data_IF_663844111635
#
_entry.id   IF_663844111635
#
_cell.length_a   1.000
_cell.length_b   1.000
_cell.length_c   1.000
_cell.angle_alpha   90.00
_cell.angle_beta   90.00
_cell.angle_gamma   90.00
#
_symmetry.space_group_name_H-M   'P 1'
#
loop_
_entity.id
_entity.type
_entity.pdbx_description
1 polymer ?
#
# COMPACT_ATOMS: atom_id res chain seq x y z
N UNK A 1 3.37 -9.91 10.98
CA UNK A 1 5.48 -9.97 10.27
C UNK A 1 5.80 -8.69 9.29
N UNK A 2 6.74 -8.50 9.18
CA UNK A 2 6.64 -7.13 8.18
C UNK A 2 6.78 -8.09 6.79
N UNK A 3 7.41 -9.30 7.37
CA UNK A 3 6.97 -10.60 5.71
C UNK A 3 6.22 -10.56 5.21
N UNK A 4 4.67 -10.85 6.74
CA UNK A 4 3.55 -11.06 5.83
C UNK A 4 2.87 -9.86 5.69
N UNK A 5 3.36 -8.85 5.72
CA UNK A 5 2.72 -7.78 5.48
C UNK A 5 3.28 -7.35 3.68
N UNK A 6 4.18 -7.82 3.36
CA UNK A 6 4.96 -7.96 2.04
C UNK A 6 4.31 -9.20 1.31
N UNK A 7 3.76 -10.33 1.75
CA UNK A 7 3.13 -11.04 0.47
C UNK A 7 1.77 -10.66 0.72
N UNK A 8 1.41 -9.82 1.46
CA UNK A 8 0.15 -9.31 1.13
C UNK A 8 -0.39 -8.41 0.04
N UNK A 9 1.24 -7.44 0.27
CA UNK A 9 0.80 -6.15 -0.78
C UNK A 9 1.29 -7.12 -2.43
N UNK A 10 1.84 -7.81 -2.00
CA UNK A 10 1.81 -8.99 -3.35
C UNK A 10 1.12 -9.02 -4.03
N UNK A 11 -0.02 -9.57 -3.48
CA UNK A 11 -1.02 -10.35 -3.67
C UNK A 11 -1.95 -8.99 -3.96
N UNK A 12 -1.96 -7.53 -3.41
CA UNK A 12 -2.31 -6.67 -3.80
C UNK A 12 -2.28 -6.01 -5.21
N UNK A 13 -0.68 -5.93 -5.19
CA UNK A 13 -0.04 -6.06 -6.57
C UNK A 13 -0.63 -6.55 -8.21
N UNK A 14 -0.96 -7.95 -7.46
CA UNK A 14 -1.41 -9.24 -8.90
C UNK A 14 -2.81 -8.68 -9.07
N UNK A 15 -3.57 -8.65 -8.06
CA UNK A 15 -5.04 -8.50 -8.06
C UNK A 15 -5.44 -7.34 -8.81
N UNK A 16 -4.48 -5.65 -8.48
CA UNK A 16 -4.22 -4.22 -8.90
C UNK A 16 -4.32 -4.74 -10.83
N UNK A 17 -3.44 -5.51 -10.86
CA UNK A 17 -3.00 -5.43 -12.50
C UNK A 17 -3.88 -6.32 -13.60
N UNK A 18 -5.05 -7.30 -12.68
CA UNK A 18 -5.79 -7.82 -13.05
C UNK A 18 -6.88 -6.93 -13.37
N UNK A 19 -7.33 -5.68 -12.49
CA UNK A 19 -8.40 -4.64 -12.46
C UNK A 19 -8.33 -3.74 -13.47
N UNK A 20 -6.93 -3.97 -13.92
CA UNK A 20 -6.39 -2.84 -14.81
C UNK A 20 -6.03 -1.47 -14.45
N UNK A 21 -5.71 -1.71 -13.51
CA UNK A 21 -5.71 -0.52 -12.35
C UNK A 21 -3.80 -0.57 -12.32
N UNK A 22 -3.30 0.38 -11.45
CA UNK A 22 -1.33 0.31 -10.97
C UNK A 22 -1.59 0.72 -9.71
N UNK A 23 -0.54 0.17 -8.92
CA UNK A 23 -0.42 0.55 -7.66
C UNK A 23 1.25 1.04 -7.38
N UNK A 24 1.82 1.06 -6.18
CA UNK A 24 3.01 1.37 -5.76
C UNK A 24 3.15 1.28 -4.28
N UNK A 25 3.96 0.34 -3.73
CA UNK A 25 4.30 0.34 -1.95
C UNK A 25 5.02 1.71 -1.79
N UNK A 26 4.75 2.26 -0.91
CA UNK A 26 5.22 3.42 -0.60
C UNK A 26 5.43 3.45 1.07
N UNK A 27 6.42 3.25 1.43
CA UNK A 27 7.32 3.48 2.99
C UNK A 27 8.02 4.17 3.14
N UNK A 28 8.12 5.44 2.91
CA UNK A 28 8.31 6.69 3.10
C UNK A 28 7.06 7.75 3.33
N UNK A 29 6.60 7.46 3.95
CA UNK A 29 5.79 8.94 4.77
C UNK A 29 5.62 9.07 6.49
N UNK A 30 5.04 9.94 6.94
CA UNK A 30 5.32 10.22 8.20
C UNK A 30 4.44 9.36 9.06
N UNK A 31 5.03 8.39 10.19
CA UNK A 31 3.90 7.20 10.77
C UNK A 31 3.11 7.66 11.70
N UNK A 32 3.24 9.16 12.38
CA UNK A 32 2.38 9.61 13.33
C UNK A 32 1.14 10.34 12.77
N UNK A 33 1.27 10.92 11.68
CA UNK A 33 0.38 11.54 10.76
C UNK A 33 -0.48 10.40 10.33
N UNK A 34 0.02 9.89 9.56
CA UNK A 34 -0.34 8.47 9.03
C UNK A 34 -1.21 7.96 9.79
N UNK A 35 -1.07 7.28 11.26
CA UNK A 35 -1.64 6.47 12.39
C UNK A 35 -2.73 7.52 12.50
N UNK A 36 -2.67 9.04 12.84
CA UNK A 36 -3.92 9.39 13.42
C UNK A 36 -4.58 9.72 12.05
N UNK A 37 -4.45 9.63 11.21
CA UNK A 37 -5.68 9.66 9.81
C UNK A 37 -5.82 8.53 9.69
N UNK A 38 -5.40 7.35 10.09
CA UNK A 38 -6.08 5.90 9.34
C UNK A 38 -6.62 5.15 10.22
N UNK A 39 -6.55 5.56 12.09
CA UNK A 39 -5.79 4.79 13.11
C UNK A 39 -5.59 3.21 13.03
N UNK A 40 -4.69 3.46 12.00
CA UNK A 40 -3.57 2.05 12.24
C UNK A 40 -2.34 2.26 13.18
N UNK A 41 -1.86 1.45 13.75
CA UNK A 41 -1.14 1.56 15.26
C UNK A 41 0.32 1.81 14.55
N UNK A 42 1.04 1.00 13.59
CA UNK A 42 2.05 0.89 12.90
C UNK A 42 2.23 0.52 11.70
N UNK A 43 1.67 1.29 10.34
CA UNK A 43 1.61 1.77 8.87
C UNK A 43 3.04 1.23 8.25
N UNK A 44 3.35 -0.02 7.46
CA UNK A 44 4.58 -0.58 7.11
C UNK A 44 4.15 0.10 5.89
N UNK A 45 3.15 0.18 5.03
CA UNK A 45 3.09 0.49 3.50
C UNK A 45 1.94 1.23 3.05
N UNK A 46 2.21 2.04 2.34
CA UNK A 46 0.89 2.66 1.74
C UNK A 46 0.66 2.28 0.58
N UNK A 47 -0.41 1.41 0.18
CA UNK A 47 -0.34 1.53 -1.58
C UNK A 47 -2.00 2.42 -2.17
N UNK A 48 -1.34 3.33 -3.07
CA UNK A 48 -1.70 4.12 -3.87
C UNK A 48 -2.80 3.22 -4.94
N UNK A 49 -3.99 3.21 -5.49
CA UNK A 49 -4.28 2.79 -6.15
C UNK A 49 -4.84 3.68 -7.10
N UNK A 50 -4.68 3.50 -8.60
CA UNK A 50 -5.17 4.52 -9.75
C UNK A 50 -4.76 3.84 -10.85
N UNK A 51 -5.26 4.73 -12.02
CA UNK A 51 -4.52 4.32 -13.44
C UNK A 51 -3.55 4.83 -13.50
N UNK A 52 -2.98 4.27 -14.74
CA UNK A 52 -1.42 4.71 -14.77
C UNK A 52 -1.59 6.37 -15.71
N UNK A 53 -0.93 7.26 -14.93
CA UNK A 53 -0.95 8.27 -15.81
C UNK A 53 -0.40 8.14 -17.19
N UNK A 54 -1.23 8.46 -18.01
CA UNK A 54 0.21 8.64 -19.29
C UNK A 54 1.07 9.48 -19.71
#
# INVERSE_FOLDING_TARGET
SEIEAGLVAQNIYLNTVQEHLGTVAVGAFEDEGLSFLTGVERPLYLLPLGYPAR
#
